data_IF_381794508572
#
_entry.id   IF_381794508572
#
_cell.length_a   1.000
_cell.length_b   1.000
_cell.length_c   1.000
_cell.angle_alpha   90.00
_cell.angle_beta   90.00
_cell.angle_gamma   90.00
#
_symmetry.space_group_name_H-M   'P 1'
#
loop_
_entity.id
_entity.type
_entity.pdbx_description
1 polymer ?
#
# COMPACT_ATOMS: atom_id res chain seq x y z
N UNK A 1 35.25 24.40 -60.73
CA UNK A 1 33.67 24.66 -60.17
C UNK A 1 33.09 23.62 -60.18
N UNK A 2 32.10 23.27 -58.29
CA UNK A 2 31.52 22.61 -58.18
C UNK A 2 31.01 21.36 -58.80
N UNK A 3 30.69 20.47 -57.81
CA UNK A 3 29.87 20.19 -56.47
C UNK A 3 30.73 19.16 -55.64
N UNK A 4 30.15 19.28 -54.03
CA UNK A 4 30.37 18.10 -52.86
C UNK A 4 29.02 17.11 -53.64
N UNK A 5 29.72 15.94 -52.99
CA UNK A 5 28.33 14.99 -52.72
C UNK A 5 28.53 14.65 -51.16
N UNK A 6 27.85 15.22 -50.28
CA UNK A 6 28.02 14.73 -49.46
C UNK A 6 27.11 13.50 -48.85
N UNK A 7 27.49 12.68 -48.55
CA UNK A 7 26.50 11.08 -48.02
C UNK A 7 26.75 11.56 -46.58
N UNK A 8 25.88 11.14 -45.80
CA UNK A 8 25.60 11.29 -44.57
C UNK A 8 25.71 9.67 -43.59
N UNK A 9 26.99 9.78 -43.21
CA UNK A 9 27.17 8.66 -42.56
C UNK A 9 26.06 8.55 -41.55
N UNK A 10 24.84 7.82 -41.54
CA UNK A 10 23.98 7.85 -40.83
C UNK A 10 24.52 6.46 -39.34
N UNK A 11 24.79 7.13 -38.26
CA UNK A 11 25.48 6.52 -37.06
C UNK A 11 23.92 5.43 -36.69
N UNK A 12 24.34 4.27 -37.02
CA UNK A 12 23.23 3.33 -36.04
C UNK A 12 24.02 3.61 -34.56
N UNK A 13 23.31 4.11 -33.65
CA UNK A 13 23.40 3.69 -32.77
C UNK A 13 22.65 2.63 -32.04
N UNK A 14 23.29 1.90 -32.03
CA UNK A 14 22.86 0.48 -31.85
C UNK A 14 22.33 0.41 -30.09
N UNK A 15 20.99 0.70 -29.69
CA UNK A 15 20.62 0.77 -29.03
C UNK A 15 20.31 -0.47 -28.45
N UNK A 16 21.21 -1.49 -27.62
CA UNK A 16 21.01 -2.55 -26.99
C UNK A 16 19.90 -2.22 -26.25
N UNK A 17 18.30 -2.23 -26.63
CA UNK A 17 17.32 -3.15 -25.97
C UNK A 17 17.47 -4.09 -25.32
N UNK A 18 18.22 -4.83 -24.31
CA UNK A 18 17.95 -6.09 -23.83
C UNK A 18 16.62 -5.78 -23.46
N UNK A 19 15.78 -6.97 -23.86
CA UNK A 19 14.53 -7.18 -24.07
C UNK A 19 14.97 -7.99 -23.44
N UNK A 20 14.28 -8.11 -21.73
CA UNK A 20 13.97 -8.85 -21.00
C UNK A 20 12.78 -9.38 -21.00
N UNK A 21 12.27 -10.56 -21.68
CA UNK A 21 11.12 -10.53 -21.23
C UNK A 21 10.44 -11.43 -20.36
N UNK A 22 10.78 -10.39 -19.31
CA UNK A 22 9.95 -10.75 -17.87
C UNK A 22 8.61 -9.97 -17.77
N UNK A 23 7.70 -11.69 -18.59
CA UNK A 23 6.55 -11.60 -18.24
C UNK A 23 5.97 -11.82 -16.48
N UNK A 24 6.77 -10.58 -16.03
CA UNK A 24 6.21 -10.51 -14.66
C UNK A 24 4.50 -10.95 -13.76
N UNK A 25 4.54 -12.20 -13.87
CA UNK A 25 3.56 -12.46 -13.56
C UNK A 25 2.45 -11.56 -12.38
N UNK A 26 1.44 -10.90 -13.06
CA UNK A 26 0.10 -11.25 -12.95
C UNK A 26 0.11 -10.82 -11.20
N UNK A 27 0.43 -11.16 -10.03
CA UNK A 27 -0.08 -11.24 -8.81
C UNK A 27 0.82 -10.66 -7.57
N UNK A 28 0.02 -9.61 -6.96
CA UNK A 28 0.22 -8.95 -5.88
C UNK A 28 -0.90 -8.75 -5.00
N UNK A 29 -0.52 -8.91 -3.50
CA UNK A 29 -1.78 -8.57 -2.46
C UNK A 29 -2.73 -9.86 -2.79
N UNK A 30 -2.37 -10.93 -3.38
CA UNK A 30 -3.93 -11.63 -3.71
C UNK A 30 -4.92 -10.93 -5.02
N UNK A 31 -4.39 -10.22 -5.58
CA UNK A 31 -5.18 -9.73 -6.85
C UNK A 31 -4.40 -9.88 -7.96
N UNK A 32 -5.09 -10.15 -9.22
CA UNK A 32 -4.35 -10.41 -10.29
C UNK A 32 -5.14 -9.44 -11.36
N UNK A 33 -4.33 -8.67 -12.13
CA UNK A 33 -4.70 -7.66 -13.27
C UNK A 33 -4.36 -8.59 -14.62
N UNK A 34 -5.33 -8.39 -15.49
CA UNK A 34 -5.25 -8.93 -16.81
C UNK A 34 -4.92 -7.51 -17.45
N UNK A 35 -4.47 -8.12 -18.64
CA UNK A 35 -3.71 -7.02 -20.30
C UNK A 35 -4.66 -5.52 -20.30
N UNK A 36 -6.34 -6.17 -20.16
CA UNK A 36 -7.00 -4.58 -20.56
C UNK A 36 -7.08 -4.08 -19.17
N UNK A 37 -6.36 -5.00 -18.19
CA UNK A 37 -6.21 -3.79 -16.75
C UNK A 37 -7.57 -4.17 -15.72
N UNK A 38 -8.22 -5.16 -15.95
CA UNK A 38 -9.28 -6.26 -15.13
C UNK A 38 -8.39 -6.53 -13.69
N UNK A 39 -8.89 -5.95 -12.51
CA UNK A 39 -8.89 -6.85 -11.49
C UNK A 39 -9.59 -7.90 -11.10
N UNK A 40 -8.75 -9.16 -10.74
CA UNK A 40 -9.62 -10.48 -10.26
C UNK A 40 -9.11 -10.29 -8.88
N UNK A 41 -9.73 -11.30 -8.14
CA UNK A 41 -8.91 -12.18 -7.34
C UNK A 41 -7.87 -12.90 -7.98
N UNK A 42 -6.83 -13.25 -7.43
CA UNK A 42 -5.65 -14.48 -8.11
C UNK A 42 -6.29 -15.88 -7.32
N UNK A 43 -6.14 -16.57 -8.60
CA UNK A 43 -6.30 -17.93 -7.57
C UNK A 43 -4.84 -18.34 -7.39
N UNK A 44 -4.51 -19.31 -6.90
CA UNK A 44 -3.21 -19.48 -6.31
C UNK A 44 -2.96 -20.16 -7.11
N UNK A 45 -1.71 -20.20 -8.07
CA UNK A 45 -1.38 -21.08 -8.77
C UNK A 45 -0.10 -21.74 -8.25
N UNK A 46 0.02 -22.81 -8.29
CA UNK A 46 1.56 -23.52 -7.06
C UNK A 46 2.49 -23.66 -8.28
N UNK A 47 2.79 -22.38 -9.36
CA UNK A 47 4.09 -22.70 -10.34
C UNK A 47 5.02 -21.92 -9.25
N UNK A 48 5.70 -22.66 -8.91
CA UNK A 48 7.23 -22.52 -8.23
C UNK A 48 8.55 -21.78 -9.20
N UNK A 49 7.90 -20.48 -8.83
CA UNK A 49 9.02 -19.86 -9.90
C UNK A 49 10.13 -19.60 -8.61
N UNK A 50 11.68 -19.61 -8.84
CA UNK A 50 12.70 -19.55 -8.54
C UNK A 50 13.15 -18.73 -7.13
N UNK A 51 13.13 -19.47 -5.99
CA UNK A 51 12.92 -18.36 -5.04
C UNK A 51 14.18 -17.78 -5.02
N UNK A 52 13.95 -16.83 -4.85
CA UNK A 52 15.15 -15.10 -4.40
C UNK A 52 15.54 -15.64 -3.11
N UNK A 53 16.11 -17.02 -2.38
CA UNK A 53 16.88 -16.91 -1.81
C UNK A 53 17.34 -15.97 -0.38
N UNK A 54 17.36 -15.82 0.99
CA UNK A 54 18.16 -14.46 1.44
C UNK A 54 19.64 -15.14 1.45
N UNK A 55 20.34 -14.37 1.57
CA UNK A 55 21.69 -14.80 1.95
C UNK A 55 21.78 -14.78 3.37
N UNK A 56 22.48 -16.32 3.51
CA UNK A 56 23.07 -16.76 5.01
C UNK A 56 23.20 -15.72 6.17
N UNK A 57 23.71 -14.58 5.65
CA UNK A 57 23.77 -13.65 6.83
C UNK A 57 22.68 -12.78 7.63
N UNK A 58 21.55 -12.98 6.17
CA UNK A 58 20.39 -12.13 6.27
C UNK A 58 18.88 -13.27 6.95
N UNK A 59 19.44 -14.61 6.96
CA UNK A 59 18.66 -15.15 7.01
C UNK A 59 18.35 -15.23 8.58
N UNK A 60 19.23 -15.08 9.68
CA UNK A 60 19.10 -14.77 10.54
C UNK A 60 18.10 -14.01 11.21
N UNK A 61 16.78 -14.18 12.19
CA UNK A 61 16.22 -13.41 12.51
C UNK A 61 16.60 -11.78 13.70
N UNK A 62 16.27 -10.85 13.55
CA UNK A 62 16.47 -9.57 14.37
C UNK A 62 15.68 -8.75 14.47
N UNK A 63 15.50 -8.39 15.77
CA UNK A 63 14.44 -7.66 16.15
C UNK A 63 14.64 -5.94 15.87
N UNK A 64 16.45 -5.69 15.79
CA UNK A 64 16.72 -4.51 15.63
C UNK A 64 17.65 -3.98 14.43
N UNK A 65 17.51 -4.89 13.21
CA UNK A 65 17.80 -4.73 11.96
C UNK A 65 18.08 -2.62 11.61
N UNK A 66 19.27 -2.77 11.34
CA UNK A 66 19.17 -1.02 11.10
C UNK A 66 20.29 -1.07 9.84
N UNK A 67 19.46 -0.13 9.19
CA UNK A 67 19.68 0.13 7.80
C UNK A 67 20.50 1.48 7.27
N UNK A 68 21.66 2.20 7.10
CA UNK A 68 22.09 3.21 6.45
C UNK A 68 21.14 3.55 5.63
N UNK A 69 20.93 4.65 4.98
CA UNK A 69 20.29 4.72 3.81
C UNK A 69 21.39 5.52 3.03
N UNK A 70 21.87 6.40 3.64
CA UNK A 70 23.55 6.20 2.77
C UNK A 70 24.26 5.66 2.36
N UNK A 71 24.73 4.31 2.92
CA UNK A 71 25.28 3.18 2.58
C UNK A 71 24.60 2.58 1.61
N UNK A 72 23.21 2.51 2.02
CA UNK A 72 21.96 1.55 1.20
C UNK A 72 22.43 2.37 -0.57
N UNK A 73 22.40 3.53 -0.63
CA UNK A 73 22.24 4.10 -2.30
C UNK A 73 23.55 4.30 -2.70
N UNK A 74 25.05 4.20 -1.92
CA UNK A 74 26.15 3.87 -2.72
C UNK A 74 25.94 2.44 -3.21
N UNK A 75 25.49 1.90 -2.38
CA UNK A 75 25.67 0.05 -2.69
C UNK A 75 24.64 0.04 -4.18
N UNK A 76 23.64 0.71 -3.79
CA UNK A 76 22.57 0.54 -5.16
C UNK A 76 23.62 2.13 -6.28
N UNK A 77 23.75 2.75 -5.70
CA UNK A 77 24.88 3.31 -6.93
C UNK A 77 25.96 2.61 -8.17
N UNK A 78 26.03 1.47 -7.15
CA UNK A 78 27.82 0.48 -7.48
C UNK A 78 26.88 0.15 -8.64
N UNK A 79 25.63 -1.14 -8.81
CA UNK A 79 24.88 -1.30 -9.72
C UNK A 79 24.57 -0.83 -10.63
N UNK A 80 23.61 0.28 -10.05
CA UNK A 80 22.88 1.33 -11.11
C UNK A 80 24.15 1.43 -12.56
N UNK A 81 25.27 1.88 -12.05
CA UNK A 81 26.66 2.71 -12.98
C UNK A 81 26.73 1.32 -14.19
N UNK A 82 26.92 0.11 -13.43
CA UNK A 82 26.98 -1.05 -13.94
C UNK A 82 26.07 -1.59 -15.25
N UNK A 83 24.84 -1.27 -14.79
CA UNK A 83 24.18 -1.77 -15.23
C UNK A 83 23.21 -2.98 -15.10
N UNK A 84 24.19 -3.32 -13.30
CA UNK A 84 23.68 -5.05 -13.06
C UNK A 84 22.36 -4.63 -12.08
N UNK A 85 21.56 -6.10 -12.42
CA UNK A 85 20.20 -6.31 -11.60
C UNK A 85 20.63 -5.89 -10.39
N UNK A 86 19.64 -5.22 -9.51
CA UNK A 86 19.79 -5.33 -7.97
C UNK A 86 19.83 -6.66 -7.19
N UNK A 87 20.73 -6.97 -6.02
CA UNK A 87 20.73 -8.42 -5.61
C UNK A 87 19.07 -8.23 -4.60
N UNK A 88 18.85 -9.52 -4.19
CA UNK A 88 17.46 -9.14 -3.52
C UNK A 88 17.81 -9.47 -2.11
N UNK A 89 18.85 -8.75 -1.87
CA UNK A 89 19.20 -7.83 -0.45
C UNK A 89 19.10 -6.85 -0.20
N UNK A 90 19.08 -5.82 -1.44
CA UNK A 90 19.05 -4.35 -1.78
C UNK A 90 17.60 -4.36 -1.98
N UNK A 91 16.82 -5.46 -2.91
CA UNK A 91 15.76 -5.09 -3.50
C UNK A 91 15.16 -5.44 -1.88
N UNK A 92 14.57 -5.69 -1.08
CA UNK A 92 14.05 -6.48 -0.05
C UNK A 92 14.44 -5.72 1.40
N UNK A 93 15.65 -4.85 1.02
CA UNK A 93 16.05 -3.86 1.99
C UNK A 93 16.26 -4.20 3.21
N UNK A 94 17.45 -5.71 3.10
CA UNK A 94 17.89 -6.47 3.75
C UNK A 94 16.84 -7.78 4.63
N UNK A 95 15.98 -7.60 4.00
CA UNK A 95 14.90 -8.74 4.45
C UNK A 95 14.03 -7.26 5.82
N UNK A 96 14.25 -6.35 6.00
CA UNK A 96 13.27 -5.82 6.72
C UNK A 96 11.89 -5.76 6.41
N UNK A 97 11.02 -5.85 7.45
CA UNK A 97 10.02 -6.31 6.92
C UNK A 97 8.77 -5.31 8.19
N UNK A 98 9.03 -4.67 8.74
CA UNK A 98 8.26 -3.00 8.98
C UNK A 98 9.22 -2.05 9.49
N UNK A 99 9.07 -0.96 9.72
CA UNK A 99 9.87 0.06 10.39
C UNK A 99 9.47 0.37 11.67
N UNK A 100 10.17 0.13 12.72
CA UNK A 100 9.82 0.49 14.11
C UNK A 100 10.30 1.94 14.45
N UNK A 101 11.82 2.42 13.80
CA UNK A 101 12.37 3.80 14.03
C UNK A 101 12.77 4.17 12.99
N UNK A 102 13.10 5.49 13.16
CA UNK A 102 14.25 6.49 11.75
C UNK A 102 15.11 7.07 12.79
N UNK A 103 15.76 7.26 12.98
CA UNK A 103 17.13 7.48 13.60
C UNK A 103 17.99 8.36 12.59
N UNK A 104 18.37 9.83 12.75
CA UNK A 104 18.50 11.16 11.64
C UNK A 104 20.19 11.17 12.79
N UNK A 105 20.76 11.04 11.86
CA UNK A 105 22.29 11.64 11.74
C UNK A 105 23.17 12.36 11.12
N UNK A 106 22.85 13.87 11.43
CA UNK A 106 22.98 14.99 11.00
C UNK A 106 24.61 14.91 10.41
N UNK A 107 25.31 14.82 11.44
CA UNK A 107 26.99 14.21 12.15
C UNK A 107 27.59 13.60 11.00
N UNK A 108 26.66 12.15 10.57
CA UNK A 108 26.95 11.66 9.37
C UNK A 108 26.69 12.24 8.25
N UNK A 109 26.00 12.57 8.07
CA UNK A 109 25.11 12.99 6.99
C UNK A 109 24.35 11.44 6.40
N UNK A 110 23.54 11.05 7.32
CA UNK A 110 23.32 9.84 7.18
C UNK A 110 21.90 9.80 8.17
N UNK A 111 21.19 8.92 7.87
CA UNK A 111 19.68 8.65 8.46
C UNK A 111 19.72 7.02 8.23
N UNK A 112 19.16 6.61 9.23
CA UNK A 112 18.97 4.86 9.71
C UNK A 112 17.12 4.53 9.40
N UNK A 113 16.84 3.56 9.08
CA UNK A 113 15.32 2.99 9.79
C UNK A 113 15.84 1.53 10.01
N UNK A 114 15.20 1.42 10.91
CA UNK A 114 15.12 0.15 12.20
C UNK A 114 13.90 -0.47 12.20
N UNK A 115 13.87 -2.17 12.20
CA UNK A 115 12.75 -2.56 12.98
C UNK A 115 13.22 -3.97 12.64
N UNK A 116 12.36 -5.36 12.76
CA UNK A 116 12.56 -6.33 12.48
C UNK A 116 12.61 -6.94 10.80
N UNK A 117 13.72 -7.77 11.15
CA UNK A 117 14.20 -8.70 9.55
C UNK A 117 14.46 -10.32 10.27
N UNK A 118 14.69 -10.45 8.85
CA UNK A 118 14.86 -11.77 8.86
C UNK A 118 14.89 -12.12 7.86
N UNK A 119 15.24 -13.89 7.43
CA UNK A 119 15.37 -14.72 6.26
C UNK A 119 13.70 -14.66 5.84
N UNK A 120 13.60 -14.94 4.35
CA UNK A 120 12.53 -15.00 4.20
C UNK A 120 11.86 -15.47 3.09
N UNK A 121 10.62 -16.37 2.54
CA UNK A 121 9.93 -17.33 2.04
C UNK A 121 9.15 -16.37 0.53
N UNK A 122 8.55 -16.96 -0.48
CA UNK A 122 7.71 -16.57 -1.36
C UNK A 122 5.86 -17.33 -0.92
N UNK A 123 5.18 -16.58 -0.82
CA UNK A 123 3.98 -17.87 -0.71
C UNK A 123 3.51 -18.15 -2.09
N UNK A 124 2.53 -19.04 -2.10
CA UNK A 124 2.20 -19.94 -3.38
C UNK A 124 1.25 -18.25 -4.09
N UNK A 125 0.82 -17.35 -2.95
CA UNK A 125 0.48 -15.91 -3.74
C UNK A 125 1.02 -14.89 -4.12
N UNK A 126 1.98 -15.70 -4.12
CA UNK A 126 3.44 -14.61 -5.04
C UNK A 126 4.13 -13.69 -4.22
N UNK A 127 3.87 -12.87 -2.84
CA UNK A 127 4.38 -12.23 -1.75
C UNK A 127 5.32 -12.65 -1.26
N UNK A 128 6.12 -12.27 -0.69
CA UNK A 128 7.28 -12.58 -0.07
C UNK A 128 7.42 -12.16 1.15
N UNK A 129 7.38 -12.88 2.15
CA UNK A 129 6.81 -12.92 3.55
C UNK A 129 8.74 -13.26 4.88
N UNK A 130 8.53 -12.92 5.78
CA UNK A 130 9.45 -13.68 6.53
C UNK A 130 9.05 -15.18 7.18
N UNK A 131 10.19 -15.77 6.88
CA UNK A 131 9.70 -16.95 7.29
C UNK A 131 9.44 -17.44 8.48
N UNK A 132 9.43 -17.12 9.63
CA UNK A 132 8.83 -16.98 10.92
C UNK A 132 7.61 -16.33 11.18
N UNK A 133 7.92 -14.78 10.93
CA UNK A 133 6.66 -13.53 11.53
C UNK A 133 5.87 -14.03 10.27
N UNK A 134 5.74 -14.58 8.76
CA UNK A 134 4.64 -14.24 7.90
C UNK A 134 4.51 -12.99 7.64
N UNK A 135 5.50 -12.20 7.99
CA UNK A 135 5.29 -10.69 7.84
C UNK A 135 5.69 -10.28 6.41
N UNK A 136 4.89 -9.44 5.70
CA UNK A 136 5.45 -9.00 3.89
C UNK A 136 7.16 -8.00 4.29
N UNK A 137 7.98 -8.57 3.54
CA UNK A 137 9.16 -7.57 3.41
C UNK A 137 8.63 -6.24 3.03
N UNK A 138 9.32 -4.85 3.37
CA UNK A 138 9.72 -3.89 2.67
C UNK A 138 10.59 -4.04 1.44
N UNK A 139 10.08 -3.31 0.48
CA UNK A 139 11.06 -3.04 -1.03
C UNK A 139 11.17 -2.06 -1.49
N UNK A 140 12.50 -1.63 -1.95
CA UNK A 140 12.98 -0.62 -2.23
C UNK A 140 12.27 0.39 -3.16
N UNK A 141 11.50 -0.35 -4.08
CA UNK A 141 10.37 0.49 -5.38
C UNK A 141 9.54 1.07 -4.06
N UNK A 142 9.59 0.91 -2.76
CA UNK A 142 7.83 1.22 -2.29
C UNK A 142 8.78 2.35 -1.66
N UNK A 143 10.25 2.12 -1.02
CA UNK A 143 10.95 3.46 -0.70
C UNK A 143 10.84 4.62 -1.52
N UNK A 144 11.45 4.05 -2.88
CA UNK A 144 11.52 5.14 -3.61
C UNK A 144 10.54 6.22 -3.99
N UNK A 145 9.20 5.18 -4.20
CA UNK A 145 7.89 6.02 -4.60
C UNK A 145 7.59 7.11 -3.48
N UNK A 146 7.57 6.49 -2.40
CA UNK A 146 7.41 7.03 -0.82
C UNK A 146 8.58 8.22 -0.98
N UNK A 147 9.78 8.45 -1.14
CA UNK A 147 10.44 9.21 -1.34
C UNK A 147 10.28 10.51 -2.42
N UNK A 148 10.07 9.97 -3.39
CA UNK A 148 9.45 10.86 -4.24
C UNK A 148 8.34 11.87 -4.27
N UNK A 149 7.49 10.63 -3.82
CA UNK A 149 6.42 11.98 -3.81
C UNK A 149 6.16 12.50 -2.31
N UNK A 150 6.83 12.70 -1.31
CA UNK A 150 7.47 13.90 -0.17
C UNK A 150 8.72 14.45 -1.05
N UNK A 151 9.48 14.50 -1.46
CA UNK A 151 10.61 15.00 -2.39
C UNK A 151 9.95 16.12 -3.90
N UNK A 152 9.05 15.80 -4.42
CA UNK A 152 7.93 16.95 -5.32
C UNK A 152 7.06 16.86 -4.92
N UNK A 153 6.33 17.78 -4.17
CA UNK A 153 4.86 18.20 -3.57
C UNK A 153 4.15 18.68 -4.88
N UNK A 154 4.81 19.10 -5.82
CA UNK A 154 3.82 19.02 -7.00
C UNK A 154 3.15 18.09 -7.68
N UNK A 155 2.65 16.73 -7.23
CA UNK A 155 1.79 15.92 -7.15
C UNK A 155 0.31 16.93 -6.92
N UNK A 156 -0.54 17.08 -8.08
CA UNK A 156 -1.52 17.68 -8.11
C UNK A 156 -2.52 17.25 -6.50
N UNK A 157 -2.14 15.56 -6.26
CA UNK A 157 -2.52 14.98 -5.07
C UNK A 157 -1.83 15.23 -4.35
N UNK A 158 -2.52 15.56 -2.88
CA UNK A 158 -2.14 15.68 -1.75
C UNK A 158 -2.13 14.86 -0.77
N UNK A 159 -2.29 13.75 -1.44
CA UNK A 159 -1.93 12.22 -0.79
C UNK A 159 -2.04 11.69 -1.36
N UNK A 160 -1.39 10.21 -1.29
CA UNK A 160 -1.02 8.72 -1.52
C UNK A 160 -2.32 8.20 -1.71
N UNK A 161 -3.32 7.31 -2.39
CA UNK A 161 -4.00 6.84 -2.30
C UNK A 161 -4.57 5.39 -3.36
N UNK A 162 -6.09 5.35 -3.12
CA UNK A 162 -6.68 4.96 -4.58
C UNK A 162 -8.23 4.73 -4.40
N UNK A 163 -9.11 4.97 -5.45
CA UNK A 163 -10.47 4.58 -5.01
C UNK A 163 -10.98 3.68 -6.31
N UNK A 164 -12.08 2.57 -5.73
CA UNK A 164 -12.47 2.08 -6.46
C UNK A 164 -14.20 2.18 -6.65
N UNK A 165 -14.83 2.84 -7.57
CA UNK A 165 -16.18 3.55 -7.91
C UNK A 165 -16.78 3.21 -8.78
N UNK A 166 -17.72 3.42 -8.96
CA UNK A 166 -18.91 2.80 -10.02
C UNK A 166 -18.90 3.98 -10.76
N UNK A 167 -19.40 4.34 -12.38
CA UNK A 167 -19.13 5.08 -13.28
C UNK A 167 -20.63 5.65 -13.01
N UNK A 168 -20.60 7.20 -13.33
CA UNK A 168 -21.89 7.29 -13.59
C UNK A 168 -22.83 7.14 -14.09
N UNK A 169 -22.38 6.73 -15.46
CA UNK A 169 -23.81 5.97 -16.16
C UNK A 169 -24.00 4.41 -15.87
N UNK A 170 -23.02 4.12 -15.18
CA UNK A 170 -23.72 2.63 -14.26
C UNK A 170 -24.43 2.88 -13.33
N UNK A 171 -24.04 3.90 -12.48
CA UNK A 171 -25.00 4.27 -11.34
C UNK A 171 -26.48 4.75 -12.00
N UNK A 172 -26.76 5.48 -12.98
CA UNK A 172 -28.24 5.81 -13.54
C UNK A 172 -28.60 4.21 -14.30
N UNK A 173 -27.80 3.41 -14.57
CA UNK A 173 -28.30 2.22 -15.33
C UNK A 173 -29.00 1.38 -13.98
N UNK A 174 -28.06 1.56 -12.63
CA UNK A 174 -28.57 1.02 -11.42
C UNK A 174 -30.03 1.22 -11.45
N UNK A 175 -29.83 2.31 -10.80
CA UNK A 175 -31.34 3.16 -10.54
C UNK A 175 -32.40 2.73 -11.21
N UNK A 176 -31.83 3.06 -12.54
CA UNK A 176 -33.23 2.23 -13.71
C UNK A 176 -33.90 1.08 -13.65
N UNK A 177 -32.59 0.05 -13.34
CA UNK A 177 -32.90 -0.99 -13.08
C UNK A 177 -34.02 -1.65 -11.29
N UNK A 178 -33.09 -1.12 -10.76
CA UNK A 178 -33.93 -0.84 -8.97
C UNK A 178 -35.02 -0.72 -9.09
N UNK A 179 -35.63 0.53 -10.09
CA UNK A 179 -37.12 1.32 -9.94
C UNK A 179 -37.81 0.01 -10.85
N UNK A 180 -37.64 -0.31 -11.66
CA UNK A 180 -38.11 -1.90 -12.29
C UNK A 180 -38.60 -2.87 -11.40
N UNK A 181 -37.78 -3.37 -10.41
CA UNK A 181 -38.10 -4.15 -9.51
C UNK A 181 -39.63 -4.32 -8.69
N UNK A 182 -40.09 -5.12 -8.95
CA UNK A 182 -41.49 -5.58 -8.10
C UNK A 182 -41.72 -6.98 -7.98
N UNK A 183 -42.76 -7.38 -6.85
CA UNK A 183 -42.95 -8.56 -6.46
C UNK A 183 -42.40 -9.54 -5.81
N UNK A 184 -42.53 -10.51 -5.11
CA UNK A 184 -41.24 -11.28 -3.50
C UNK A 184 -40.50 -11.80 -4.32
N UNK A 185 -39.56 -12.04 -3.46
CA UNK A 185 -38.34 -12.22 -3.88
C UNK A 185 -37.97 -13.47 -3.70
N UNK A 186 -38.17 -14.89 -4.56
CA UNK A 186 -37.54 -16.49 -3.96
C UNK A 186 -35.96 -16.48 -3.95
N UNK A 187 -35.32 -17.17 -4.51
CA UNK A 187 -34.07 -18.12 -4.91
C UNK A 187 -33.73 -18.01 -5.93
N UNK A 188 -34.27 -18.24 -6.41
CA UNK A 188 -34.29 -18.14 -8.14
C UNK A 188 -34.13 -16.92 -8.41
N UNK A 189 -35.25 -15.87 -8.20
CA UNK A 189 -35.09 -14.64 -8.70
C UNK A 189 -34.26 -13.55 -8.13
N UNK A 190 -33.73 -14.19 -6.76
CA UNK A 190 -32.55 -13.76 -5.63
C UNK A 190 -31.14 -13.40 -6.91
N UNK A 191 -30.91 -14.92 -7.62
CA UNK A 191 -29.77 -15.15 -8.33
C UNK A 191 -29.67 -14.10 -9.76
N UNK A 192 -31.03 -14.28 -10.32
CA UNK A 192 -31.42 -12.98 -11.87
C UNK A 192 -30.87 -11.58 -11.46
N UNK A 193 -31.58 -11.13 -10.14
CA UNK A 193 -31.23 -9.73 -9.37
C UNK A 193 -30.33 -9.15 -9.20
N UNK A 194 -29.25 -9.85 -8.14
CA UNK A 194 -27.73 -10.17 -8.04
C UNK A 194 -27.06 -9.83 -9.74
N UNK A 195 -27.25 -10.82 -10.60
CA UNK A 195 -26.42 -11.05 -11.68
C UNK A 195 -27.27 -9.69 -12.82
N UNK A 196 -28.59 -9.46 -12.79
CA UNK A 196 -28.91 -7.24 -13.18
C UNK A 196 -28.31 -6.95 -12.48
N UNK A 197 -27.97 -6.38 -11.32
CA UNK A 197 -27.47 -5.53 -10.37
C UNK A 197 -26.14 -5.29 -11.10
N UNK A 198 -25.52 -6.31 -10.93
CA UNK A 198 -23.79 -6.09 -11.09
C UNK A 198 -23.50 -5.73 -12.63
N UNK A 199 -24.58 -6.49 -13.66
CA UNK A 199 -24.53 -5.68 -15.02
C UNK A 199 -24.69 -4.81 -15.19
N UNK A 200 -25.74 -4.15 -14.26
CA UNK A 200 -26.16 -2.93 -14.58
C UNK A 200 -25.41 -1.77 -13.91
N UNK A 201 -24.46 -2.10 -13.05
CA UNK A 201 -23.58 -1.14 -12.30
C UNK A 201 -22.25 -1.12 -13.25
N UNK A 202 -22.38 -2.20 -13.56
CA UNK A 202 -21.29 -3.00 -14.39
C UNK A 202 -19.48 -2.81 -13.64
N UNK A 203 -18.44 -2.65 -14.69
CA UNK A 203 -17.12 -2.06 -14.49
C UNK A 203 -16.99 -1.48 -13.37
N UNK A 204 -16.76 -0.82 -12.42
CA UNK A 204 -16.21 0.06 -11.12
C UNK A 204 -14.14 0.87 -11.62
N UNK A 205 -14.49 1.56 -11.44
CA UNK A 205 -13.10 2.81 -12.32
C UNK A 205 -12.43 2.32 -11.07
N UNK A 206 -10.85 1.98 -11.35
CA UNK A 206 -9.82 2.29 -10.67
C UNK A 206 -9.26 3.73 -10.61
N UNK A 207 -9.04 4.66 -9.49
CA UNK A 207 -8.38 6.12 -9.76
C UNK A 207 -6.93 5.41 -8.21
N UNK A 208 -5.64 5.80 -8.84
CA UNK A 208 -4.26 5.99 -8.11
C UNK A 208 -4.28 7.43 -8.19
N UNK A 209 -3.98 7.99 -6.90
CA UNK A 209 -3.51 8.92 -6.55
C UNK A 209 -1.86 9.25 -5.93
N UNK A 210 -1.40 10.44 -6.34
CA UNK A 210 0.21 10.44 -5.46
C UNK A 210 1.48 9.43 -5.76
N UNK A 211 1.67 8.38 -6.42
CA UNK A 211 1.89 7.52 -6.93
C UNK A 211 1.64 6.62 -8.56
N UNK A 212 2.84 6.48 -8.91
CA UNK A 212 1.98 5.77 -11.02
C UNK A 212 1.32 4.86 -10.28
N UNK A 213 0.27 4.71 -11.57
CA UNK A 213 -0.48 3.86 -11.10
C UNK A 213 -0.12 2.22 -12.04
N UNK A 214 0.84 2.04 -12.90
CA UNK A 214 1.76 0.92 -13.22
C UNK A 214 2.39 0.49 -11.81
N UNK A 215 2.48 0.98 -10.93
CA UNK A 215 3.07 0.13 -9.99
C UNK A 215 3.06 -0.52 -8.80
N UNK A 216 3.92 -1.87 -8.14
CA UNK A 216 3.46 -2.20 -7.10
C UNK A 216 3.15 -1.42 -5.50
N UNK A 217 2.97 -0.51 -5.86
CA UNK A 217 2.60 0.22 -4.62
C UNK A 217 1.23 0.47 -5.01
N UNK A 218 0.50 1.15 -6.27
CA UNK A 218 -0.32 1.58 -6.55
C UNK A 218 -0.94 -0.38 -6.35
N UNK A 219 -0.80 -1.09 -6.91
CA UNK A 219 -1.69 -2.31 -6.58
C UNK A 219 -1.90 -3.02 -5.34
N UNK A 220 -1.28 -2.69 -4.12
CA UNK A 220 -1.28 -2.91 -3.17
C UNK A 220 -2.81 -1.90 -2.49
N UNK A 221 -2.05 -0.62 -2.82
CA UNK A 221 -2.90 -0.13 -2.39
C UNK A 221 -4.42 -0.25 -2.55
N UNK A 222 -5.13 -0.75 -3.85
CA UNK A 222 -6.19 -1.44 -4.72
C UNK A 222 -6.16 -2.79 -4.34
N UNK A 223 -5.48 -3.55 -4.02
CA UNK A 223 -5.80 -4.98 -3.88
C UNK A 223 -6.14 -4.64 -2.03
N UNK A 224 -5.46 -3.72 -1.13
CA UNK A 224 -7.10 -3.61 -0.06
C UNK A 224 -7.70 -3.41 0.18
N UNK A 225 -7.80 -1.77 -0.42
CA UNK A 225 -9.48 -1.68 -0.84
C UNK A 225 -10.13 -2.86 -1.47
N UNK A 226 -9.98 -3.27 -2.27
CA UNK A 226 -10.65 -4.52 -2.73
C UNK A 226 -10.64 -5.67 -1.72
N UNK A 227 -9.87 -6.17 -0.92
CA UNK A 227 -10.17 -7.00 0.24
C UNK A 227 -11.07 -6.69 0.96
N UNK A 228 -10.71 -5.10 1.41
CA UNK A 228 -11.97 -4.57 2.85
C UNK A 228 -12.96 -4.75 2.55
N UNK A 229 -13.27 -4.49 0.98
CA UNK A 229 -14.75 -4.27 0.59
C UNK A 229 -15.33 -5.94 0.30
N UNK A 230 -14.91 -6.82 0.13
CA UNK A 230 -14.84 -8.37 0.05
C UNK A 230 -15.23 -8.57 1.33
N UNK A 231 -14.22 -8.25 2.91
CA UNK A 231 -14.60 -8.63 3.87
C UNK A 231 -15.90 -8.10 4.27
N UNK A 232 -15.90 -6.87 4.29
CA UNK A 232 -17.24 -6.22 4.42
C UNK A 232 -18.64 -6.62 4.09
N UNK A 233 -18.77 -6.93 2.20
CA UNK A 233 -19.55 -7.65 2.14
C UNK A 233 -19.59 -8.98 2.45
N UNK A 234 -19.09 -9.73 3.35
CA UNK A 234 -19.34 -11.01 3.62
C UNK A 234 -19.18 -12.10 2.65
N UNK A 235 -18.18 -11.24 1.70
CA UNK A 235 -17.35 -12.32 0.16
C UNK A 235 -16.53 -13.27 0.60
N UNK A 236 -15.76 -12.73 1.71
CA UNK A 236 -14.79 -13.08 2.27
C UNK A 236 -14.87 -13.28 3.90
N UNK A 237 -15.04 -14.62 4.13
CA UNK A 237 -15.36 -15.31 5.68
C UNK A 237 -13.53 -15.29 6.23
N UNK A 238 -13.82 -14.29 7.15
CA UNK A 238 -12.74 -14.18 7.68
C UNK A 238 -12.54 -14.69 9.57
N UNK A 239 -11.78 -15.75 9.81
CA UNK A 239 -11.85 -16.14 11.23
C UNK A 239 -11.52 -15.76 12.47
N UNK A 240 -11.88 -14.23 12.15
CA UNK A 240 -12.13 -13.31 13.65
C UNK A 240 -13.24 -13.67 14.56
N UNK A 241 -12.96 -13.26 15.96
CA UNK A 241 -13.68 -14.01 17.15
C UNK A 241 -14.59 -12.86 16.95
N UNK A 242 -16.18 -13.08 17.07
CA UNK A 242 -17.12 -12.65 16.80
C UNK A 242 -16.98 -11.49 15.31
N UNK A 243 -16.51 -11.43 14.90
CA UNK A 243 -16.88 -10.76 13.61
C UNK A 243 -17.56 -10.68 12.85
N UNK A 244 -18.64 -9.68 12.77
CA UNK A 244 -19.66 -9.91 11.82
C UNK A 244 -19.84 -8.64 10.40
N UNK A 245 -19.91 -9.42 9.36
CA UNK A 245 -19.90 -8.68 7.78
C UNK A 245 -21.35 -7.25 8.65
N UNK A 246 -20.35 -6.21 7.44
CA UNK A 246 -21.57 -5.11 7.32
C UNK A 246 -22.69 -5.70 6.76
N UNK A 247 -22.83 -6.14 6.00
CA UNK A 247 -24.47 -7.13 5.61
C UNK A 247 -25.05 -7.66 6.20
N UNK A 248 -24.18 -8.24 7.40
CA UNK A 248 -24.78 -9.37 8.22
C UNK A 248 -25.54 -8.56 9.24
N UNK A 249 -24.63 -7.35 9.74
CA UNK A 249 -25.47 -6.55 11.08
C UNK A 249 -26.26 -5.75 9.96
N UNK A 250 -26.28 -5.24 9.13
CA UNK A 250 -27.54 -4.90 8.45
C UNK A 250 -29.11 -5.90 7.71
N UNK A 251 -28.94 -7.15 8.26
CA UNK A 251 -29.46 -8.08 8.05
C UNK A 251 -30.00 -7.94 9.28
N UNK A 252 -29.83 -7.53 10.32
CA UNK A 252 -30.18 -7.67 11.58
C UNK A 252 -30.74 -6.27 11.86
N UNK A 253 -30.68 -5.67 11.36
CA UNK A 253 -31.13 -3.99 11.95
C UNK A 253 -32.57 -3.87 11.54
N UNK A 254 -32.85 -2.84 12.38
CA UNK A 254 -34.34 -1.74 11.90
C UNK A 254 -34.17 -0.85 10.19
N UNK A 255 -35.23 -1.29 10.07
CA UNK A 255 -35.50 -0.43 8.12
C UNK A 255 -35.37 0.65 8.31
N UNK A 256 -35.17 1.76 9.27
CA UNK A 256 -34.98 3.05 8.93
C UNK A 256 -32.97 3.08 8.64
N UNK A 257 -32.83 2.06 9.28
CA UNK A 257 -30.73 2.06 9.03
C UNK A 257 -30.79 1.63 8.01
N UNK A 258 -31.49 1.04 7.05
CA UNK A 258 -31.09 -0.13 6.09
C UNK A 258 -31.12 1.14 4.33
N UNK A 259 -31.75 2.48 4.56
CA UNK A 259 -31.84 3.59 3.20
C UNK A 259 -30.54 4.13 2.80
N UNK A 260 -29.95 4.33 3.44
CA UNK A 260 -28.53 4.76 3.44
C UNK A 260 -27.20 4.30 2.98
N UNK A 261 -26.84 4.30 1.87
CA UNK A 261 -25.13 3.45 1.03
C UNK A 261 -24.10 4.50 2.00
N UNK A 262 -23.12 3.39 2.66
CA UNK A 262 -21.99 3.74 3.27
C UNK A 262 -20.68 3.52 2.38
N UNK A 263 -19.84 4.35 2.66
CA UNK A 263 -18.34 3.87 1.65
C UNK A 263 -17.58 3.29 2.76
N UNK A 264 -16.54 2.55 2.82
CA UNK A 264 -15.31 2.20 3.73
C UNK A 264 -14.27 2.15 2.85
N UNK A 265 -13.24 3.51 3.71
CA UNK A 265 -12.10 2.94 3.28
C UNK A 265 -10.81 2.94 4.46
N UNK A 266 -9.39 2.84 4.01
CA UNK A 266 -8.23 2.89 4.60
C UNK A 266 -7.47 4.38 4.99
N UNK A 267 -7.84 4.72 6.06
CA UNK A 267 -6.32 5.77 6.02
C UNK A 267 -5.62 5.92 7.38
N UNK A 268 -4.81 6.43 6.90
CA UNK A 268 -3.12 6.54 7.45
C UNK A 268 -3.70 7.14 8.61
N UNK A 269 -2.91 6.72 9.94
CA UNK A 269 -2.91 7.74 11.14
C UNK A 269 -1.79 7.32 11.89
N UNK A 270 -1.17 8.51 13.07
CA UNK A 270 -0.24 8.69 13.37
C UNK A 270 -0.15 8.86 14.60
N UNK A 271 -1.28 8.84 15.88
CA UNK A 271 -1.48 9.19 17.17
C UNK A 271 -0.39 7.89 17.74
N UNK A 272 -0.15 6.82 17.22
CA UNK A 272 1.07 6.16 18.12
C UNK A 272 2.45 6.56 17.47
N UNK A 273 2.98 7.95 17.12
CA UNK A 273 4.00 7.99 16.48
C UNK A 273 5.10 8.75 17.84
N UNK A 274 5.90 8.60 18.12
CA UNK A 274 6.72 9.38 19.65
C UNK A 274 8.38 9.23 18.86
N UNK A 275 8.81 10.68 19.33
CA UNK A 275 9.98 11.26 19.19
C UNK A 275 10.98 11.61 20.49
N UNK A 276 12.16 11.92 19.70
CA UNK A 276 13.20 11.74 20.47
C UNK A 276 12.84 14.03 20.85
N UNK A 277 13.03 14.44 21.95
CA UNK A 277 12.82 15.85 22.10
C UNK A 277 13.49 16.58 21.30
N UNK A 278 14.53 16.05 20.62
CA UNK A 278 16.06 16.95 19.63
C UNK A 278 15.12 16.44 18.14
N UNK A 279 14.07 15.84 17.88
CA UNK A 279 14.09 15.22 16.88
C UNK A 279 14.30 14.47 16.09
N UNK A 280 15.73 14.06 16.46
CA UNK A 280 16.36 13.43 16.09
C UNK A 280 16.57 11.70 15.98
N UNK A 281 14.81 10.95 16.57
CA UNK A 281 15.16 9.87 16.78
C UNK A 281 13.41 9.85 16.71
N UNK A 282 12.58 9.02 15.95
CA UNK A 282 11.23 8.36 15.89
C UNK A 282 11.20 7.19 15.93
N UNK A 283 9.80 6.88 16.72
CA UNK A 283 9.15 5.62 16.67
C UNK A 283 7.86 5.55 16.76
N UNK A 284 7.78 4.16 15.71
CA UNK A 284 6.17 3.74 15.71
C UNK A 284 5.99 3.00 16.36
N UNK A 285 4.43 3.27 16.95
CA UNK A 285 3.66 2.39 18.00
C UNK A 285 2.47 1.75 17.25
N UNK A 286 1.89 1.00 17.61
CA UNK A 286 0.67 0.35 16.94
C UNK A 286 0.61 0.24 15.22
N UNK A 287 -0.67 -0.25 14.63
CA UNK A 287 -0.89 -0.04 13.06
C UNK A 287 -0.53 0.97 12.47
N UNK A 288 -0.91 2.20 12.35
CA UNK A 288 -0.58 3.03 11.94
C UNK A 288 -2.06 3.07 10.88
N UNK A 289 -3.09 2.67 10.96
CA UNK A 289 -3.84 2.58 10.09
C UNK A 289 -5.53 2.18 10.56
N UNK A 290 -6.52 2.99 9.83
CA UNK A 290 -7.32 2.76 10.70
C UNK A 290 -8.63 2.50 9.15
N UNK A 291 -10.17 2.28 9.62
CA UNK A 291 -11.07 2.14 8.76
C UNK A 291 -11.76 3.39 8.91
N UNK A 292 -12.06 4.14 8.01
CA UNK A 292 -13.42 5.31 8.29
C UNK A 292 -14.54 4.67 7.85
N UNK A 293 -15.75 5.66 7.71
CA UNK A 293 -17.29 5.59 6.66
C UNK A 293 -17.88 6.78 6.98
N UNK A 294 -18.51 6.89 5.77
CA UNK A 294 -19.11 8.29 5.38
C UNK A 294 -20.35 8.01 4.65
N UNK A 295 -21.71 8.67 4.69
CA UNK A 295 -22.81 8.35 4.16
C UNK A 295 -22.07 9.00 2.56
N UNK A 296 -22.53 8.27 1.35
CA UNK A 296 -22.53 8.22 0.10
C UNK A 296 -23.74 9.21 -0.06
N UNK A 297 -23.66 10.35 -0.45
CA UNK A 297 -24.32 11.62 -0.60
C UNK A 297 -23.60 12.14 -2.10
N UNK A 298 -24.17 12.24 -2.86
CA UNK A 298 -24.22 12.71 -4.44
C UNK A 298 -22.52 13.54 -4.63
N UNK A 299 -21.52 12.56 -4.54
CA UNK A 299 -20.44 13.14 -4.69
C UNK A 299 -19.68 14.07 -3.33
N UNK A 300 -20.09 13.97 -2.69
CA UNK A 300 -19.64 14.53 -1.47
C UNK A 300 -19.70 13.93 -0.23
N UNK A 301 -18.32 13.55 0.84
CA UNK A 301 -18.65 13.29 1.88
C UNK A 301 -19.11 13.67 3.07
N UNK A 302 -20.27 14.51 2.88
CA UNK A 302 -20.87 15.74 3.56
C UNK A 302 -21.86 14.80 5.16
N UNK A 303 -22.07 13.92 4.49
CA UNK A 303 -23.74 13.27 5.65
C UNK A 303 -22.95 12.27 6.19
N UNK A 304 -23.43 12.79 7.37
CA UNK A 304 -22.86 11.23 8.47
C UNK A 304 -23.49 10.04 8.54
N UNK A 305 -21.88 9.25 9.08
CA UNK A 305 -22.31 7.99 8.94
C UNK A 305 -23.49 7.29 9.82
N UNK A 306 -24.34 6.24 9.20
CA UNK A 306 -25.25 5.65 10.52
C UNK A 306 -24.20 4.83 11.50
N UNK A 307 -24.64 4.85 12.93
CA UNK A 307 -24.56 4.57 13.85
C UNK A 307 -23.67 3.03 13.49
N UNK A 308 -24.86 1.89 12.90
CA UNK A 308 -24.07 0.39 12.01
C UNK A 308 -23.06 0.77 10.85
N UNK A 309 -23.32 2.05 10.30
CA UNK A 309 -21.67 2.17 9.92
C UNK A 309 -20.65 2.45 10.63
N UNK A 310 -20.66 3.28 11.49
CA UNK A 310 -19.72 3.81 12.77
C UNK A 310 -19.34 2.79 13.61
N UNK A 311 -20.35 2.01 13.48
CA UNK A 311 -19.57 0.23 14.79
C UNK A 311 -18.95 -0.46 13.55
N UNK A 312 -19.62 -0.55 12.51
CA UNK A 312 -18.51 -1.85 11.27
C UNK A 312 -17.24 -0.69 11.11
N UNK A 313 -17.01 0.27 11.17
CA UNK A 313 -15.57 0.89 10.80
C UNK A 313 -14.47 0.80 12.04
N UNK A 314 -15.34 1.25 13.28
CA UNK A 314 -14.40 0.69 14.50
C UNK A 314 -13.74 -0.63 15.02
N UNK A 315 -15.33 -1.67 14.27
CA UNK A 315 -14.68 -2.87 14.60
C UNK A 315 -14.01 -4.04 13.01
N UNK A 316 -14.30 -3.14 12.39
CA UNK A 316 -12.83 -3.41 11.28
C UNK A 316 -11.43 -2.93 11.65
N UNK A 317 -11.26 -1.34 11.91
CA UNK A 317 -10.18 -1.21 12.66
C UNK A 317 -9.38 -1.88 13.96
N UNK A 318 -10.07 -2.41 14.87
CA UNK A 318 -9.78 -3.29 15.77
C UNK A 318 -9.52 -4.39 15.52
N UNK A 319 -10.17 -4.73 14.47
CA UNK A 319 -9.57 -6.69 14.19
C UNK A 319 -8.69 -6.33 13.22
N UNK A 320 -7.75 -4.78 12.53
CA UNK A 320 -6.89 -5.00 11.73
C UNK A 320 -5.81 -5.65 12.22
N UNK A 321 -5.05 -5.97 13.29
CA UNK A 321 -4.02 -6.19 14.01
C UNK A 321 -4.52 -8.37 13.41
N UNK A 322 -5.20 -8.74 13.61
CA UNK A 322 -5.81 -9.67 13.40
C UNK A 322 -5.86 -10.24 12.23
N UNK A 323 -6.79 -9.81 11.35
CA UNK A 323 -7.19 -9.30 9.83
C UNK A 323 -5.77 -9.47 9.23
N UNK A 324 -4.56 -8.58 9.16
CA UNK A 324 -3.57 -8.63 8.66
C UNK A 324 -2.73 -9.92 8.61
N UNK A 325 -2.72 -10.71 10.37
CA UNK A 325 -2.03 -11.85 9.96
C UNK A 325 -2.66 -12.59 8.83
N UNK A 326 -3.95 -12.78 8.61
CA UNK A 326 -4.74 -13.90 7.83
C UNK A 326 -4.99 -13.04 6.17
N UNK A 327 -4.87 -11.74 5.90
CA UNK A 327 -4.56 -10.88 4.75
C UNK A 327 -3.59 -10.36 4.60
N UNK A 328 -1.78 -10.97 4.27
CA UNK A 328 -0.64 -10.00 4.18
C UNK A 328 -1.54 -8.82 3.71
N UNK A 329 -1.98 -8.94 2.83
CA UNK A 329 -2.00 -6.78 2.01
C UNK A 329 -2.19 -6.13 3.38
N UNK A 330 -2.92 -6.45 4.00
CA UNK A 330 -3.31 -5.40 5.24
C UNK A 330 -2.26 -5.09 5.96
N UNK A 331 -0.91 -6.24 6.24
CA UNK A 331 0.25 -5.73 6.36
C UNK A 331 1.27 -5.38 5.71
N UNK A 332 1.19 -5.27 4.60
CA UNK A 332 2.18 -4.68 3.17
C UNK A 332 1.24 -3.11 3.20
N UNK A 333 0.30 -3.10 3.40
CA UNK A 333 -0.43 -1.43 3.54
C UNK A 333 0.19 -0.55 4.57
N UNK A 334 0.14 -1.21 5.54
CA UNK A 334 0.80 -0.80 6.88
C UNK A 334 2.20 -0.67 6.13
N UNK A 335 2.99 -0.79 5.77
CA UNK A 335 4.61 -0.92 5.57
C UNK A 335 3.91 0.01 4.49
N UNK A 336 3.65 0.44 3.91
CA UNK A 336 3.61 1.84 2.60
C UNK A 336 3.14 2.38 3.65
N UNK A 337 1.93 2.81 4.43
CA UNK A 337 1.95 3.91 5.55
C UNK A 337 3.30 4.33 6.43
N UNK A 338 3.78 3.57 6.70
CA UNK A 338 4.99 3.89 7.10
C UNK A 338 6.04 4.36 6.62
N UNK A 339 6.48 3.79 5.45
CA UNK A 339 7.05 4.20 4.22
C UNK A 339 7.12 5.53 4.21
N UNK A 340 5.57 5.95 3.91
CA UNK A 340 5.21 7.46 3.20
C UNK A 340 6.02 8.38 4.66
N UNK A 341 5.32 8.33 6.28
CA UNK A 341 5.89 8.52 7.11
C UNK A 341 7.07 8.38 7.54
N UNK A 342 7.94 7.68 7.50
CA UNK A 342 9.40 8.00 7.01
C UNK A 342 9.85 8.35 5.94
N UNK A 343 9.58 8.48 5.08
CA UNK A 343 9.73 9.76 3.83
C UNK A 343 9.71 11.02 4.47
N UNK A 344 8.34 11.83 5.09
CA UNK A 344 8.12 12.90 5.87
C UNK A 344 9.21 12.95 6.99
N UNK A 345 9.76 11.78 7.70
CA UNK A 345 10.52 11.99 9.00
C UNK A 345 11.77 12.65 8.20
N UNK A 346 12.45 11.73 7.30
CA UNK A 346 13.89 12.01 6.89
C UNK A 346 14.02 13.18 6.30
N UNK A 347 12.91 13.79 4.99
CA UNK A 347 13.23 15.07 4.75
C UNK A 347 12.24 16.13 5.55
N UNK A 348 11.60 15.75 6.09
CA UNK A 348 10.60 17.12 7.17
C UNK A 348 11.01 17.51 8.43
N UNK A 349 11.24 16.80 9.02
CA UNK A 349 11.65 16.30 10.69
C UNK A 349 12.46 17.65 11.08
N UNK A 350 11.47 18.48 12.02
CA UNK A 350 12.05 19.65 12.87
C UNK A 350 13.59 19.33 13.39
N UNK A 351 14.57 19.12 13.04
CA UNK A 351 15.64 18.69 13.72
C UNK A 351 16.66 19.78 13.06
N UNK A 352 17.17 21.09 13.82
CA UNK A 352 17.85 22.23 13.98
C UNK A 352 18.21 22.74 12.36
N UNK A 353 19.63 23.33 12.38
CA UNK A 353 20.26 23.62 10.96
C UNK A 353 19.86 22.62 10.00
N UNK A 354 20.19 22.74 9.37
CA UNK A 354 19.93 21.61 7.98
C UNK A 354 21.29 21.00 7.46
N UNK A 355 22.29 21.47 7.95
CA UNK A 355 23.52 21.30 7.29
C UNK A 355 23.67 19.61 8.21
N UNK A 356 24.08 19.20 6.86
CA UNK A 356 24.02 17.34 7.32
C UNK A 356 23.11 16.48 6.84
N UNK A 357 22.03 17.50 6.89
CA UNK A 357 20.72 16.34 6.61
C UNK A 357 20.82 15.54 5.50
N UNK A 358 20.45 13.84 5.57
CA UNK A 358 20.36 13.30 4.91
C UNK A 358 19.56 13.30 3.68
N UNK A 359 19.74 13.38 2.09
CA UNK A 359 19.00 13.59 1.25
C UNK A 359 19.16 12.93 0.26
N UNK A 360 18.14 11.88 -0.57
CA UNK A 360 18.25 10.80 -1.23
C UNK A 360 18.85 11.36 -2.63
N UNK A 361 20.14 10.70 -3.67
CA UNK A 361 20.26 11.47 -4.69
C UNK A 361 19.78 10.13 -5.81
N UNK A 362 19.87 9.22 -5.40
CA UNK A 362 19.40 8.01 -6.06
C UNK A 362 18.25 7.77 -6.83
N UNK A 363 17.29 7.38 -5.18
CA UNK A 363 15.89 7.04 -5.22
C UNK A 363 14.79 8.24 -5.70
N UNK A 364 14.93 9.09 -5.52
CA UNK A 364 14.63 10.37 -5.54
C UNK A 364 14.19 10.67 -7.50
N UNK A 365 15.54 10.08 -8.21
CA UNK A 365 15.69 10.38 -9.25
C UNK A 365 15.20 9.84 -10.53
N UNK A 366 14.07 10.05 -11.47
CA UNK A 366 13.73 8.61 -11.78
C UNK A 366 14.62 8.48 -13.35
N UNK A 367 15.75 9.08 -13.69
CA UNK A 367 16.72 8.55 -14.46
C UNK A 367 17.90 7.61 -13.99
N UNK A 368 18.10 8.05 -12.47
CA UNK A 368 18.67 7.12 -11.72
C UNK A 368 18.71 5.61 -11.24
N UNK A 369 16.98 5.99 -11.05
CA UNK A 369 16.25 4.42 -10.00
C UNK A 369 14.91 3.71 -10.96
N UNK A 370 14.86 3.19 -11.68
CA UNK A 370 13.19 2.99 -11.92
C UNK A 370 12.61 1.77 -11.36
N UNK A 371 11.83 2.45 -10.75
CA UNK A 371 10.61 1.23 -10.30
C UNK A 371 10.09 0.10 -10.96
N UNK A 372 9.84 -1.16 -11.00
CA UNK A 372 9.40 -2.06 -11.30
C UNK A 372 7.92 -1.75 -11.83
N UNK A 373 7.71 -1.35 -13.26
CA UNK A 373 6.37 -1.36 -13.84
C UNK A 373 5.70 -2.49 -14.11
N UNK A 374 4.26 -2.39 -13.83
CA UNK A 374 3.23 -3.54 -14.59
C UNK A 374 2.22 -2.96 -14.95
N UNK A 375 1.12 -3.95 -15.00
CA UNK A 375 -0.51 -3.45 -15.90
C UNK A 375 -0.55 -2.79 -14.54
N UNK A 376 -1.50 -1.68 -15.19
CA UNK A 376 -2.23 -0.95 -14.83
C UNK A 376 -3.39 -1.34 -14.22
N UNK A 377 -4.14 -1.64 -12.86
CA UNK A 377 -5.10 -2.01 -12.71
C UNK A 377 -6.19 -0.65 -12.94
N UNK A 378 -6.96 -0.54 -13.92
CA UNK A 378 -7.92 0.05 -14.48
C UNK A 378 -9.32 0.13 -13.92
N UNK A 379 -9.82 -0.87 -13.54
CA UNK A 379 -11.19 -1.44 -13.50
C UNK A 379 -11.24 -2.57 -12.87
N UNK A 380 -12.41 -2.79 -11.66
CA UNK A 380 -12.59 -3.99 -11.04
C UNK A 380 -14.42 -4.44 -11.49
N UNK A 381 -14.62 -5.64 -11.59
CA UNK A 381 -15.56 -6.35 -11.58
C UNK A 381 -16.63 -5.62 -10.65
N UNK A 382 -18.03 -5.35 -10.77
CA UNK A 382 -18.80 -4.99 -9.61
C UNK A 382 -18.96 -5.90 -8.85
N UNK A 383 -18.71 -6.01 -7.13
CA UNK A 383 -19.48 -6.48 -6.68
C UNK A 383 -20.96 -6.58 -5.90
N UNK A 384 -21.68 -7.71 -6.11
CA UNK A 384 -23.05 -7.88 -5.95
C UNK A 384 -23.60 -8.72 -4.59
N UNK A 385 -23.75 -8.32 -3.48
CA UNK A 385 -24.52 -8.75 -2.07
C UNK A 385 -25.58 -8.80 -2.07
N UNK A 386 -26.49 -10.19 -1.71
CA UNK A 386 -27.91 -9.47 -1.25
C UNK A 386 -27.82 -10.87 -0.09
N UNK A 387 -28.48 -10.26 1.45
CA UNK A 387 -29.36 -10.46 2.52
C UNK A 387 -30.32 -10.54 2.51
N UNK A 388 -30.90 -11.38 2.99
CA UNK A 388 -32.28 -11.60 3.50
C UNK A 388 -32.51 -11.22 4.77
N UNK A 389 -32.84 -9.63 5.25
CA UNK A 389 -33.68 -9.01 6.84
C UNK A 389 -35.04 -9.20 6.70
N UNK A 390 -35.36 -9.78 7.53
CA UNK A 390 -36.78 -9.26 8.26
C UNK A 390 -37.78 -8.87 7.12
N UNK A 391 -38.03 -10.01 6.03
CA UNK A 391 -39.69 -9.75 5.16
C UNK A 391 -39.23 -9.02 3.99
N UNK A 392 -37.58 -8.40 3.59
CA UNK A 392 -37.11 -7.66 2.54
C UNK A 392 -35.69 -8.42 2.01
N UNK A 393 -35.20 -8.64 0.12
CA UNK A 393 -33.98 -8.78 0.54
C UNK A 393 -33.10 -7.06 -0.12
N UNK A 394 -32.06 -7.00 0.07
CA UNK A 394 -31.34 -5.98 0.22
C UNK A 394 -30.24 -6.10 -0.55
N UNK A 395 -29.69 -4.95 -1.59
CA UNK A 395 -28.72 -4.75 -2.37
C UNK A 395 -27.71 -4.14 -2.10
N UNK A 396 -26.38 -4.75 -1.44
CA UNK A 396 -25.18 -2.69 -1.59
C UNK A 396 -24.15 -3.00 -2.14
N UNK A 397 -23.53 -1.69 -2.84
CA UNK A 397 -22.49 -1.60 -3.39
C UNK A 397 -21.76 -0.68 -2.48
N UNK A 398 -20.65 -1.50 -1.77
CA UNK A 398 -19.89 -0.72 -1.11
C UNK A 398 -18.90 -0.04 -2.09
N UNK A 399 -18.53 1.62 -1.99
CA UNK A 399 -17.56 2.37 -2.48
C UNK A 399 -16.66 2.48 -1.30
N UNK A 400 -15.47 2.97 -1.82
CA UNK A 400 -14.10 2.68 -0.64
C UNK A 400 -12.80 2.92 -1.51
N UNK A 401 -12.10 3.09 -0.46
CA UNK A 401 -10.18 3.24 -1.02
C UNK A 401 -9.18 3.62 0.26
N UNK A 402 -7.64 3.91 -0.10
CA UNK A 402 -7.34 4.32 0.47
C UNK A 402 -6.56 5.42 0.67
N UNK A 403 -6.50 6.62 1.83
CA UNK A 403 -5.88 7.49 1.97
C UNK A 403 -4.87 7.29 2.77
N UNK A 404 -3.58 7.97 2.21
CA UNK A 404 -2.41 8.28 2.96
C UNK A 404 -1.71 9.96 2.91
N UNK A 405 -2.57 10.65 4.42
CA UNK A 405 -2.02 12.24 3.98
C UNK A 405 -0.69 11.98 4.51
N UNK A 406 0.20 13.21 3.91
CA UNK A 406 1.78 13.61 4.63
C UNK A 406 1.48 13.46 6.22
N UNK A 407 1.69 13.11 6.46
CA UNK A 407 1.99 13.05 8.13
C UNK A 407 2.80 14.67 8.95
N UNK A 408 2.30 14.87 9.41
CA UNK A 408 2.41 16.83 9.74
C UNK A 408 3.78 16.90 10.87
N UNK A 409 5.11 15.91 10.37
CA UNK A 409 6.24 15.69 10.99
C UNK A 409 7.02 17.11 11.52
N UNK A 410 6.82 17.78 10.35
CA UNK A 410 7.71 19.48 10.47
C UNK A 410 6.83 20.37 11.47
N UNK A 411 6.05 20.10 12.00
CA UNK A 411 5.02 20.39 12.99
C UNK A 411 5.94 20.09 14.26
N UNK A 412 6.64 21.07 15.25
CA UNK A 412 7.54 20.76 15.95
C UNK A 412 6.59 20.49 17.35
N UNK A 413 5.32 20.80 17.01
CA UNK A 413 4.16 19.84 18.23
C UNK A 413 3.85 18.38 18.06
N UNK A 414 3.56 17.73 16.98
CA UNK A 414 3.64 16.89 16.74
C UNK A 414 4.41 15.85 17.12
N UNK A 415 3.38 14.68 17.41
CA UNK A 415 4.34 13.10 18.16
C UNK A 415 4.48 13.31 19.42
N UNK A 416 4.38 12.35 20.57
CA UNK A 416 4.29 12.00 21.41
C UNK A 416 6.29 12.20 21.97
N UNK A 417 6.34 13.01 22.83
CA UNK A 417 8.13 13.01 23.44
C UNK A 417 7.91 12.08 24.28
N UNK A 418 9.09 10.80 23.89
CA UNK A 418 10.12 9.57 24.32
C UNK A 418 11.55 10.12 24.89
N UNK A 419 11.60 10.59 26.17
CA UNK A 419 13.16 10.59 26.69
C UNK A 419 13.86 9.52 26.26
N UNK A 420 13.76 8.24 26.26
CA UNK A 420 14.42 7.06 25.73
C UNK A 420 15.11 6.82 24.88
N UNK A 421 14.30 7.67 24.03
CA UNK A 421 14.85 7.47 22.31
C UNK A 421 16.23 7.90 21.94
N UNK A 422 16.54 9.39 22.62
CA UNK A 422 18.27 9.42 22.55
C UNK A 422 19.64 8.51 22.87
N UNK A 423 19.29 7.58 23.70
CA UNK A 423 19.57 6.08 24.57
C UNK A 423 20.40 5.57 23.26
N UNK A 424 18.60 5.24 22.99
CA UNK A 424 18.63 3.96 21.52
C UNK A 424 19.29 4.74 20.04
N UNK A 425 19.17 5.75 19.92
CA UNK A 425 20.34 6.69 18.80
C UNK A 425 21.59 6.49 19.08
N UNK A 426 21.98 6.72 20.26
CA UNK A 426 23.39 6.91 20.94
C UNK A 426 24.21 5.37 20.59
N UNK A 427 23.05 4.43 21.17
CA UNK A 427 23.72 2.95 21.09
C UNK A 427 23.50 2.29 19.22
N UNK A 428 23.06 3.04 18.25
CA UNK A 428 22.71 2.58 17.42
C UNK A 428 24.62 3.20 16.66
N UNK A 429 24.30 4.14 16.57
CA UNK A 429 25.91 5.35 16.54
C UNK A 429 27.23 4.59 16.46
N UNK A 430 27.29 4.08 17.88
CA UNK A 430 28.14 3.39 17.65
C UNK A 430 28.51 2.04 16.89
N UNK A 431 27.52 1.32 16.47
CA UNK A 431 27.61 0.41 15.05
C UNK A 431 27.89 1.02 13.63
N UNK A 432 27.30 1.98 13.46
CA UNK A 432 27.26 2.42 12.38
C UNK A 432 29.30 2.80 11.91
N UNK A 433 30.00 3.36 13.01
CA UNK A 433 31.14 3.42 13.15
C UNK A 433 32.08 2.53 12.84
N UNK A 434 31.44 1.43 13.29
CA UNK A 434 32.53 -0.32 13.46
C UNK A 434 31.99 -0.80 12.28
N UNK A 435 30.87 -0.74 11.84
CA UNK A 435 30.27 -1.43 10.21
C UNK A 435 30.71 -1.06 8.95
N UNK A 436 31.18 -2.01 8.07
CA UNK A 436 31.45 -1.15 6.66
C UNK A 436 30.10 -1.76 5.94
N UNK A 437 29.41 -2.10 6.10
CA UNK A 437 27.95 -2.72 5.64
C UNK A 437 26.97 -1.80 5.74
N UNK A 438 25.99 -1.85 4.76
CA UNK A 438 24.92 -1.07 4.89
C UNK A 438 23.86 -1.27 5.48
N UNK A 439 23.96 -2.47 6.56
CA UNK A 439 22.91 -3.14 7.45
C UNK A 439 23.94 -3.76 8.70
N UNK A 440 23.57 -3.46 9.49
CA UNK A 440 23.79 -4.33 10.97
C UNK A 440 22.37 -4.93 12.02
N UNK A 441 22.66 -5.92 12.71
CA UNK A 441 21.67 -5.87 13.87
C UNK A 441 21.78 -5.21 15.14
#
# INVERSE_FOLDING_TARGET
MCSNNTTCLALLTASFCCLFPDNALSQVGGIEVDSRGVLRHATVSAAERRLSRPAKSLARPSTTRALSLKRLEQAISVHVKRGESLPPELRFLGGLQRIDQVLLYPELEDAVLVGPAGGWKRLPSGEFVGTDSHRPLLELDDLALALRFVHSPSTQDGFIGCSIDPTLSGLQRYAKYMKGLSGRLDASRIRTLIAGMQHSIGHQQVRVFGVPADTRFAWKLVAADYRLKRIAMGFDNVPVKGFTSYMDLLSRANRAATRTQHRFWFVATYDDLTRAPDGLAWQFTGPGLAVRTAARSGGKDKEKATPIARRMASTLTEALPELSRLTPVFFELQNLVRLSVAAEILLNAPIGDTTGRWSSRVLVDPDRYRPARRTTPRQVPSLGAVRKARGRNWIFSISGGVQIEPAPVGNPKFGTIDRRLPARRAASRSRIATTAHWWWD
#
